data_IF_994781949040
#
_entry.id   IF_994781949040
#
_cell.length_a   1.000
_cell.length_b   1.000
_cell.length_c   1.000
_cell.angle_alpha   90.00
_cell.angle_beta   90.00
_cell.angle_gamma   90.00
#
_symmetry.space_group_name_H-M   'P 1'
#
loop_
_entity.id
_entity.type
_entity.pdbx_description
1 polymer ?
#
# COMPACT_ATOMS: atom_id res chain seq x y z
N UNK A 1 -23.78 -7.08 -17.06
CA UNK A 1 -23.00 -5.78 -18.09
C UNK A 1 -23.13 -4.43 -17.77
N UNK A 2 -22.22 -4.11 -16.65
CA UNK A 2 -22.47 -3.19 -16.21
C UNK A 2 -20.86 -2.31 -16.22
N UNK A 3 -21.42 -1.05 -16.62
CA UNK A 3 -20.34 -0.03 -17.20
C UNK A 3 -19.42 0.06 -16.19
N UNK A 4 -18.25 -0.23 -16.84
CA UNK A 4 -16.69 -0.02 -16.04
C UNK A 4 -15.96 1.32 -16.86
N UNK A 5 -16.83 2.48 -17.48
CA UNK A 5 -16.49 3.67 -17.86
C UNK A 5 -16.10 4.58 -17.10
N UNK A 6 -16.37 4.78 -15.99
CA UNK A 6 -16.07 6.05 -14.61
C UNK A 6 -14.91 5.41 -13.83
N UNK A 7 -13.79 6.51 -14.24
CA UNK A 7 -12.35 6.53 -13.80
C UNK A 7 -12.69 6.40 -12.19
N UNK A 8 -13.71 7.65 -11.88
CA UNK A 8 -14.34 8.10 -10.19
C UNK A 8 -15.69 7.55 -10.29
N UNK A 9 -16.16 6.43 -10.10
CA UNK A 9 -17.60 6.58 -9.83
C UNK A 9 -18.38 7.39 -8.85
N UNK A 10 -19.70 7.18 -8.13
CA UNK A 10 -20.17 8.56 -7.63
C UNK A 10 -19.82 8.89 -6.77
N UNK A 11 -19.43 7.46 -5.72
CA UNK A 11 -18.46 8.19 -4.62
C UNK A 11 -17.48 8.68 -4.64
N UNK A 12 -16.69 8.15 -5.46
CA UNK A 12 -15.58 9.22 -5.61
C UNK A 12 -15.52 10.20 -5.96
N UNK A 13 -16.84 10.68 -6.85
CA UNK A 13 -16.78 12.51 -7.13
C UNK A 13 -17.65 12.74 -6.03
N UNK A 14 -18.47 12.32 -5.22
CA UNK A 14 -18.84 13.40 -4.05
C UNK A 14 -17.25 13.14 -3.27
N UNK A 15 -16.71 12.23 -2.80
CA UNK A 15 -15.08 11.87 -1.67
C UNK A 15 -14.69 13.37 -2.41
N UNK A 16 -13.94 13.76 -3.95
CA UNK A 16 -13.34 14.55 -4.48
C UNK A 16 -13.95 16.05 -4.30
N UNK A 17 -15.41 16.28 -4.21
CA UNK A 17 -16.41 17.69 -4.00
C UNK A 17 -16.08 17.91 -2.84
N UNK A 18 -16.51 16.59 -1.65
CA UNK A 18 -15.63 17.14 -0.28
C UNK A 18 -14.52 17.64 -0.15
N UNK A 19 -13.33 16.43 -0.41
CA UNK A 19 -12.12 16.89 -0.28
C UNK A 19 -11.32 18.68 -1.50
N UNK A 20 -12.06 19.16 -1.81
CA UNK A 20 -11.69 20.21 -2.66
C UNK A 20 -12.47 21.38 -1.68
N UNK A 21 -13.76 21.15 -1.02
CA UNK A 21 -13.94 21.76 -0.27
C UNK A 21 -13.42 21.85 1.49
N UNK A 22 -13.08 20.80 1.60
CA UNK A 22 -12.06 20.71 2.60
C UNK A 22 -10.67 21.52 2.57
N UNK A 23 -9.96 21.68 1.25
CA UNK A 23 -9.16 21.79 0.19
C UNK A 23 -9.23 23.53 0.44
N UNK A 24 -10.22 24.28 0.17
CA UNK A 24 -10.79 25.58 0.32
C UNK A 24 -11.08 26.06 1.61
N UNK A 25 -11.71 25.66 2.78
CA UNK A 25 -12.18 25.64 3.60
C UNK A 25 -11.06 26.16 4.57
N UNK A 26 -10.18 25.14 4.35
CA UNK A 26 -8.66 25.40 5.03
C UNK A 26 -7.53 26.14 4.40
N UNK A 27 -8.30 27.07 3.22
CA UNK A 27 -7.29 28.05 2.61
C UNK A 27 -5.61 26.76 2.29
N UNK A 28 -5.91 25.75 2.03
CA UNK A 28 -4.91 25.40 1.76
C UNK A 28 -4.09 24.13 2.51
N UNK A 29 -4.03 24.95 4.25
CA UNK A 29 -3.87 24.18 5.05
C UNK A 29 -3.73 22.44 4.91
N UNK A 30 -4.31 22.10 4.61
CA UNK A 30 -4.93 20.44 4.85
C UNK A 30 -4.26 19.82 3.36
N UNK A 31 -3.98 20.38 2.44
CA UNK A 31 -3.16 19.50 1.56
C UNK A 31 -1.97 19.58 2.13
N UNK A 32 -0.78 20.78 2.66
CA UNK A 32 0.24 20.83 2.95
C UNK A 32 0.48 20.72 4.38
N UNK A 33 -0.84 19.99 5.34
CA UNK A 33 -0.46 19.57 6.77
C UNK A 33 -0.23 17.40 5.76
N UNK A 34 -1.21 17.55 4.84
CA UNK A 34 -1.32 15.55 4.65
C UNK A 34 0.08 15.54 3.54
N UNK A 35 0.95 16.96 2.99
CA UNK A 35 2.30 16.74 2.75
C UNK A 35 3.73 16.85 3.78
N UNK A 36 3.44 17.64 4.70
CA UNK A 36 4.09 17.44 5.68
C UNK A 36 4.25 15.67 6.44
N UNK A 37 2.80 14.81 6.64
CA UNK A 37 2.99 14.11 6.84
C UNK A 37 3.48 12.73 6.04
N UNK A 38 3.25 13.33 4.84
CA UNK A 38 4.00 12.25 3.54
C UNK A 38 5.80 12.01 3.97
N UNK A 39 6.18 13.67 3.84
CA UNK A 39 7.72 13.74 4.18
C UNK A 39 8.23 13.18 5.45
N UNK A 40 7.68 13.44 6.68
CA UNK A 40 8.03 12.81 7.80
C UNK A 40 8.06 11.46 7.67
N UNK A 41 7.08 10.68 7.58
CA UNK A 41 6.71 9.68 7.44
C UNK A 41 8.16 8.97 6.33
N UNK A 42 8.43 9.58 4.92
CA UNK A 42 9.13 8.88 4.41
C UNK A 42 10.50 9.20 4.78
N UNK A 43 10.93 10.38 5.46
CA UNK A 43 12.18 10.93 5.74
C UNK A 43 12.78 9.85 7.55
N UNK A 44 11.36 9.78 8.01
CA UNK A 44 11.82 9.09 9.45
C UNK A 44 11.50 7.48 9.36
N UNK A 45 10.93 6.56 8.33
CA UNK A 45 10.66 5.62 7.93
C UNK A 45 12.55 4.86 8.61
N UNK A 46 12.17 3.42 9.31
CA UNK A 46 13.01 2.62 9.42
C UNK A 46 13.00 1.89 8.34
N UNK A 47 14.63 1.55 8.48
CA UNK A 47 14.68 0.07 6.64
C UNK A 47 15.04 -1.01 7.12
N UNK A 48 14.83 -1.18 9.13
CA UNK A 48 14.56 -2.61 9.15
C UNK A 48 13.55 -2.44 10.45
N UNK A 49 12.74 -3.58 10.74
CA UNK A 49 11.76 -3.65 11.53
C UNK A 49 11.34 -5.58 11.80
N UNK A 50 10.83 -5.61 12.85
CA UNK A 50 10.90 -6.97 13.37
C UNK A 50 9.24 -6.92 13.69
N UNK A 51 8.42 -7.94 12.73
CA UNK A 51 6.94 -8.48 12.73
C UNK A 51 6.70 -9.67 12.83
N UNK A 52 5.66 -10.43 12.77
CA UNK A 52 5.21 -11.38 12.61
C UNK A 52 5.62 -11.58 10.89
N UNK A 53 5.17 -11.08 9.96
CA UNK A 53 5.15 -10.97 8.89
C UNK A 53 5.85 -9.87 8.30
N UNK A 54 5.92 -10.19 6.76
CA UNK A 54 6.75 -9.37 6.09
C UNK A 54 5.96 -9.03 5.02
N UNK A 55 4.69 -8.00 4.89
CA UNK A 55 4.30 -7.61 3.49
C UNK A 55 5.14 -6.72 2.64
N UNK A 56 4.36 -7.33 1.48
CA UNK A 56 5.38 -6.05 0.34
C UNK A 56 4.32 -6.01 -0.73
N UNK A 57 4.13 -4.35 -0.57
CA UNK A 57 2.87 -3.70 -1.56
C UNK A 57 3.71 -3.77 -2.91
N UNK A 58 3.00 -4.37 -3.47
CA UNK A 58 3.34 -4.55 -5.16
C UNK A 58 3.78 -3.26 -5.82
N UNK A 59 3.91 -2.77 -7.29
CA UNK A 59 3.67 -1.92 -7.73
C UNK A 59 3.41 -2.54 -9.29
N UNK A 60 2.06 -1.64 -10.12
CA UNK A 60 1.64 -1.58 -11.31
C UNK A 60 2.90 -2.15 -12.23
N UNK A 61 2.92 -3.61 -12.76
CA UNK A 61 3.93 -4.02 -13.94
C UNK A 61 3.56 -3.40 -15.41
N UNK A 62 4.65 -3.07 -16.35
CA UNK A 62 4.45 -2.87 -17.70
C UNK A 62 4.41 -4.36 -18.02
N UNK A 63 4.01 -4.11 -19.73
CA UNK A 63 3.35 -5.54 -20.01
C UNK A 63 4.67 -6.07 -20.36
N UNK A 64 5.43 -5.95 -20.20
CA UNK A 64 7.01 -7.12 -20.45
C UNK A 64 6.81 -7.94 -19.13
N UNK A 65 5.66 -7.73 -17.99
CA UNK A 65 5.81 -8.47 -16.66
C UNK A 65 6.88 -8.58 -15.50
N UNK A 66 7.99 -7.26 -16.03
CA UNK A 66 9.10 -7.20 -14.85
C UNK A 66 9.05 -6.35 -13.89
N UNK A 67 9.16 -6.35 -13.00
CA UNK A 67 9.35 -5.48 -11.98
C UNK A 67 10.27 -4.54 -12.28
N UNK A 68 9.75 -2.92 -11.94
CA UNK A 68 10.29 -1.50 -11.66
C UNK A 68 11.77 -1.79 -10.87
N UNK A 69 11.91 -0.88 -10.87
CA UNK A 69 13.32 -0.22 -9.84
C UNK A 69 12.72 -0.26 -8.29
N UNK A 70 11.08 0.38 -8.09
CA UNK A 70 10.78 0.58 -7.14
C UNK A 70 10.81 -0.77 -6.83
N UNK A 71 9.76 -1.26 -7.54
CA UNK A 71 9.43 -2.69 -6.69
C UNK A 71 10.50 -3.56 -6.47
N UNK A 72 11.35 -4.10 -7.23
CA UNK A 72 12.93 -4.12 -6.94
C UNK A 72 13.54 -4.22 -5.73
N UNK A 73 13.36 -2.85 -5.63
CA UNK A 73 13.88 -2.13 -3.94
C UNK A 73 13.37 -2.70 -2.79
N UNK A 74 11.64 -3.07 -2.84
CA UNK A 74 10.76 -3.67 -2.07
C UNK A 74 11.33 -4.85 -1.89
N UNK A 75 11.66 -5.85 -3.17
CA UNK A 75 11.55 -7.43 -2.83
C UNK A 75 12.88 -7.05 -2.12
N UNK A 76 14.15 -6.30 -2.35
CA UNK A 76 15.35 -7.10 -1.73
C UNK A 76 15.41 -6.22 -0.50
N UNK A 77 14.54 -5.19 -0.21
CA UNK A 77 14.68 -5.11 1.18
C UNK A 77 13.71 -6.26 2.02
N UNK A 78 12.90 -6.62 1.48
CA UNK A 78 12.06 -7.84 2.33
C UNK A 78 12.88 -9.38 2.81
N UNK A 79 13.69 -9.51 1.26
CA UNK A 79 14.65 -10.64 1.07
C UNK A 79 15.38 -9.86 2.32
N UNK A 80 16.25 -8.93 2.52
CA UNK A 80 17.17 -8.94 3.85
C UNK A 80 16.15 -8.97 5.17
N UNK A 81 15.32 -8.57 5.25
CA UNK A 81 15.01 -8.73 6.15
C UNK A 81 14.39 -10.28 6.89
N UNK A 82 14.24 -10.62 5.53
CA UNK A 82 14.25 -12.00 5.69
C UNK A 82 15.23 -13.16 5.99
N UNK A 83 16.19 -12.81 5.43
CA UNK A 83 17.66 -13.01 5.88
C UNK A 83 18.01 -12.97 7.46
N UNK A 84 17.85 -11.65 7.85
CA UNK A 84 17.61 -11.12 9.56
C UNK A 84 16.80 -12.46 10.49
N UNK A 85 15.50 -12.49 9.83
CA UNK A 85 15.14 -13.52 10.64
C UNK A 85 13.68 -14.55 9.48
N UNK A 86 14.81 -15.66 9.33
CA UNK A 86 14.53 -16.68 8.28
C UNK A 86 12.89 -17.14 8.94
N UNK A 87 12.29 -17.30 9.73
CA UNK A 87 11.43 -17.86 10.65
C UNK A 87 9.81 -17.17 10.33
N UNK A 88 10.21 -15.83 9.82
CA UNK A 88 9.11 -14.67 9.02
C UNK A 88 8.69 -15.06 7.54
N UNK A 89 7.33 -15.22 7.85
CA UNK A 89 6.54 -15.49 6.01
C UNK A 89 6.96 -13.96 5.58
N UNK A 90 6.70 -14.04 4.32
CA UNK A 90 7.08 -13.02 3.47
C UNK A 90 5.50 -12.78 2.58
N UNK A 91 4.64 -12.22 2.67
CA UNK A 91 3.33 -11.92 1.62
C UNK A 91 3.71 -10.79 0.74
N UNK A 92 3.58 -10.95 -1.02
CA UNK A 92 3.58 -10.50 -1.65
C UNK A 92 2.40 -10.18 -2.26
N UNK A 93 1.76 -8.64 -2.32
CA UNK A 93 0.36 -8.35 -2.32
C UNK A 93 0.54 -7.10 -3.59
N UNK A 94 -0.27 -8.13 -4.50
CA UNK A 94 -0.40 -7.35 -5.68
C UNK A 94 -0.87 -8.14 -7.20
N UNK A 95 -2.30 -8.19 -7.84
CA UNK A 95 -3.31 -8.78 -8.80
C UNK A 95 -2.64 -8.51 -10.04
N UNK A 96 -3.00 -9.63 -11.06
CA UNK A 96 -2.94 -9.02 -12.13
C UNK A 96 -3.26 -7.71 -12.98
N UNK A 97 -3.17 -7.11 -13.40
CA UNK A 97 -3.65 -5.86 -14.64
C UNK A 97 -3.14 -5.75 -15.56
N UNK A 98 -4.27 -5.58 -16.70
CA UNK A 98 -3.60 -5.40 -18.13
C UNK A 98 -2.44 -3.92 -18.08
N UNK A 99 -1.20 -3.71 -18.82
CA UNK A 99 -1.13 -4.54 -20.03
C UNK A 99 -0.21 -6.17 -19.53
N UNK A 100 -0.05 -6.14 -18.17
CA UNK A 100 0.89 -6.72 -17.84
C UNK A 100 0.25 -8.34 -17.83
N UNK A 101 0.90 -9.60 -17.95
CA UNK A 101 0.75 -10.77 -18.22
C UNK A 101 0.73 -11.68 -17.11
N UNK A 102 1.35 -11.16 -16.21
CA UNK A 102 1.00 -12.04 -14.85
C UNK A 102 0.64 -11.11 -13.53
N UNK A 103 0.57 -11.90 -12.56
CA UNK A 103 0.10 -10.69 -10.72
C UNK A 103 1.57 -9.98 -10.67
N UNK A 104 1.53 -8.60 -10.13
CA UNK A 104 2.70 -7.91 -9.09
C UNK A 104 3.34 -9.62 -8.50
N UNK A 105 2.46 -9.98 -7.83
CA UNK A 105 2.60 -10.90 -6.73
C UNK A 105 3.45 -11.83 -6.95
N UNK A 106 3.23 -12.45 -8.28
CA UNK A 106 3.80 -13.56 -9.36
C UNK A 106 5.48 -13.04 -9.93
N UNK A 107 5.33 -11.95 -9.87
CA UNK A 107 6.07 -11.25 -10.55
C UNK A 107 7.77 -11.07 -9.16
N UNK A 108 6.82 -10.84 -8.34
CA UNK A 108 7.60 -10.35 -7.06
C UNK A 108 8.14 -12.07 -6.51
N UNK A 109 7.33 -12.94 -6.51
CA UNK A 109 7.81 -14.14 -6.47
C UNK A 109 9.11 -15.03 -7.05
N UNK A 110 9.10 -14.54 -8.05
CA UNK A 110 10.24 -15.02 -9.27
C UNK A 110 11.61 -14.26 -8.68
N UNK A 111 11.43 -12.79 -8.67
CA UNK A 111 12.80 -11.99 -7.87
C UNK A 111 13.15 -13.01 -6.48
N UNK A 112 11.96 -12.96 -5.49
CA UNK A 112 12.58 -13.47 -4.09
C UNK A 112 13.63 -14.86 -4.17
N UNK A 113 12.70 -15.44 -4.74
CA UNK A 113 13.21 -17.34 -5.10
C UNK A 113 14.81 -16.74 -5.64
N UNK A 114 15.36 -16.04 -6.52
CA UNK A 114 16.25 -15.70 -7.33
C UNK A 114 17.24 -14.97 -6.22
N UNK A 115 16.57 -14.53 -5.34
CA UNK A 115 17.34 -14.17 -3.91
C UNK A 115 17.65 -15.07 -2.95
N UNK A 116 17.46 -16.14 -3.10
CA UNK A 116 17.71 -17.28 -2.10
C UNK A 116 16.60 -17.66 -1.47
N UNK A 117 14.93 -17.03 -1.42
CA UNK A 117 14.54 -17.03 -0.80
C UNK A 117 13.32 -18.51 -0.73
N UNK A 118 13.10 -19.08 0.06
CA UNK A 118 12.90 -20.12 -0.28
C UNK A 118 11.05 -20.11 -0.38
N UNK A 119 10.60 -21.22 -1.72
CA UNK A 119 9.13 -20.72 -1.87
C UNK A 119 8.08 -21.39 -0.87
N UNK A 120 8.45 -21.50 0.27
CA UNK A 120 7.42 -22.36 1.35
C UNK A 120 7.90 -21.04 2.57
N UNK A 121 8.99 -19.89 1.86
CA UNK A 121 8.44 -18.76 2.81
C UNK A 121 7.94 -17.43 1.99
N UNK A 122 7.08 -18.04 1.07
CA UNK A 122 6.85 -17.24 0.43
C UNK A 122 5.41 -17.31 -0.01
N UNK A 123 4.13 -16.52 0.52
CA UNK A 123 3.24 -16.16 0.44
C UNK A 123 2.46 -15.05 -0.56
N UNK A 124 1.34 -15.53 -1.64
CA UNK A 124 0.66 -14.22 -2.79
C UNK A 124 -0.20 -14.10 -2.42
N UNK A 125 -0.78 -12.70 -2.62
CA UNK A 125 -2.45 -12.44 -2.81
C UNK A 125 -2.53 -11.91 -4.26
N UNK A 126 -3.37 -12.32 -4.99
CA UNK A 126 -3.36 -11.95 -6.51
C UNK A 126 -4.50 -11.73 -6.92
N UNK A 127 -5.52 -11.40 -6.19
CA UNK A 127 -6.94 -11.01 -6.60
C UNK A 127 -6.92 -8.76 -6.66
N UNK A 128 -6.34 -8.40 -6.24
CA UNK A 128 -6.29 -7.42 -5.87
C UNK A 128 -5.83 -6.53 -7.13
N UNK A 129 -6.42 -5.12 -6.88
CA UNK A 129 -6.24 -4.06 -8.37
C UNK A 129 -5.06 -2.81 -7.60
N UNK A 130 -5.30 -2.69 -5.98
CA UNK A 130 -5.07 -1.04 -5.63
C UNK A 130 -4.36 -1.79 -4.23
N UNK A 131 -3.99 -0.46 -3.36
CA UNK A 131 -3.38 -0.45 -2.22
C UNK A 131 -4.12 -1.36 -1.46
N UNK A 132 -5.52 -0.52 -1.33
CA UNK A 132 -6.59 -0.84 0.03
C UNK A 132 -7.10 -2.10 -0.15
N UNK A 133 -7.27 -2.34 -1.70
CA UNK A 133 -7.73 -4.13 -2.03
C UNK A 133 -6.57 -4.83 -1.36
N UNK A 134 -5.54 -4.28 -1.50
CA UNK A 134 -4.34 -5.15 -1.40
C UNK A 134 -4.23 -5.52 0.36
N UNK A 135 -4.18 -4.68 1.11
CA UNK A 135 -4.26 -5.33 2.53
C UNK A 135 -5.77 -5.50 3.12
N UNK A 136 -6.74 -5.15 1.96
CA UNK A 136 -8.39 -6.01 2.37
C UNK A 136 -8.08 -7.12 1.95
N UNK A 137 -8.06 -7.63 1.23
CA UNK A 137 -7.56 -9.38 0.47
C UNK A 137 -6.36 -10.01 1.51
N UNK A 138 -5.79 -9.42 2.15
CA UNK A 138 -4.38 -10.18 3.31
C UNK A 138 -5.28 -9.88 4.72
N UNK A 139 -5.88 -9.18 4.55
CA UNK A 139 -7.03 -9.18 6.03
C UNK A 139 -7.90 -10.47 6.24
N UNK A 140 -8.71 -10.36 5.26
CA UNK A 140 -9.27 -11.34 4.51
C UNK A 140 -8.99 -12.79 4.61
N UNK A 141 -8.01 -13.38 3.83
CA UNK A 141 -6.83 -14.40 4.52
C UNK A 141 -6.25 -14.30 6.01
N UNK A 142 -5.89 -13.76 6.22
CA UNK A 142 -5.75 -13.49 7.86
C UNK A 142 -6.79 -14.18 8.65
N UNK A 143 -8.45 -13.62 8.18
CA UNK A 143 -9.30 -14.44 8.97
C UNK A 143 -9.63 -15.63 8.43
N UNK A 144 -9.53 -15.81 7.38
CA UNK A 144 -9.68 -17.48 6.61
C UNK A 144 -8.74 -18.39 7.40
N UNK A 145 -7.70 -18.13 7.60
CA UNK A 145 -6.17 -18.80 8.23
C UNK A 145 -6.64 -19.13 9.58
N UNK A 146 -7.11 -18.26 10.05
CA UNK A 146 -7.07 -18.38 11.36
C UNK A 146 -5.83 -18.13 12.43
N UNK A 147 -5.26 -17.04 11.49
CA UNK A 147 -4.06 -16.88 12.10
C UNK A 147 -4.00 -15.46 12.76
N UNK A 148 -2.96 -16.03 13.78
CA UNK A 148 -2.61 -14.56 15.15
C UNK A 148 -2.25 -13.22 14.31
N UNK A 149 -3.52 -12.00 14.58
CA UNK A 149 -3.62 -10.98 14.86
C UNK A 149 -1.91 -10.41 14.96
N UNK A 150 -0.86 -10.90 14.53
CA UNK A 150 0.23 -10.34 14.95
C UNK A 150 0.84 -8.58 13.91
N UNK A 151 1.80 -8.05 14.66
CA UNK A 151 2.40 -6.88 13.88
C UNK A 151 2.73 -7.15 12.23
N UNK A 152 2.77 -7.05 11.21
CA UNK A 152 3.34 -7.14 10.14
C UNK A 152 4.04 -6.07 9.93
N UNK A 153 5.55 -6.42 9.19
CA UNK A 153 6.43 -5.22 8.81
C UNK A 153 5.73 -4.95 7.27
N UNK A 154 5.06 -3.77 6.94
CA UNK A 154 4.85 -3.37 5.44
C UNK A 154 5.98 -2.60 5.02
N UNK A 155 6.23 -3.48 4.27
CA UNK A 155 7.38 -2.86 2.69
C UNK A 155 7.12 -2.02 1.78
N UNK A 156 7.20 -1.03 1.71
CA UNK A 156 6.93 0.21 0.41
C UNK A 156 7.95 1.13 0.23
N UNK A 157 7.72 2.26 -0.34
CA UNK A 157 8.73 2.83 -0.73
C UNK A 157 8.25 4.18 0.14
N UNK A 158 9.54 5.07 0.36
CA UNK A 158 9.32 5.89 1.71
C UNK A 158 7.83 6.59 1.42
N UNK A 159 7.42 7.22 0.16
CA UNK A 159 6.88 8.21 -0.12
C UNK A 159 5.29 7.85 -0.01
N UNK A 160 5.11 6.35 -0.50
CA UNK A 160 4.30 5.44 -0.14
C UNK A 160 3.58 5.15 1.19
N UNK A 161 4.72 5.07 2.14
CA UNK A 161 4.23 4.50 3.77
C UNK A 161 3.34 5.24 4.34
N UNK A 162 3.23 6.44 3.88
CA UNK A 162 2.10 7.37 4.97
C UNK A 162 0.92 6.60 4.56
N UNK A 163 0.57 6.48 3.53
CA UNK A 163 -0.96 6.21 3.01
C UNK A 163 -0.92 4.81 3.38
N UNK A 164 0.01 4.10 3.03
CA UNK A 164 -0.16 2.62 3.34
C UNK A 164 -0.47 1.95 4.51
N UNK A 165 0.26 3.01 5.02
CA UNK A 165 -0.56 3.14 7.25
C UNK A 165 -1.29 3.36 7.46
N UNK A 166 -1.98 4.47 6.85
CA UNK A 166 -3.31 4.67 7.18
C UNK A 166 -4.83 4.03 6.55
N UNK A 167 -4.44 3.69 5.08
CA UNK A 167 -4.70 2.53 4.56
C UNK A 167 -5.07 1.26 5.87
N UNK A 168 -3.69 0.71 6.24
CA UNK A 168 -3.99 -0.68 7.22
C UNK A 168 -4.39 -0.19 8.24
N UNK A 169 -4.29 1.04 9.37
CA UNK A 169 -4.97 1.31 9.96
C UNK A 169 -6.34 1.64 10.01
N UNK A 170 -6.81 1.84 9.19
CA UNK A 170 -8.11 2.20 8.90
C UNK A 170 -8.81 0.40 8.70
N UNK A 171 -8.24 -0.34 8.33
CA UNK A 171 -8.58 -1.53 8.45
C UNK A 171 -8.28 -2.82 9.39
N UNK A 172 -7.82 -1.80 10.78
CA UNK A 172 -7.63 -2.40 11.82
C UNK A 172 -6.56 -3.86 11.57
N UNK A 173 -5.51 -3.81 10.81
CA UNK A 173 -4.33 -4.29 10.54
C UNK A 173 -2.78 -3.08 11.45
N UNK A 174 -2.18 -3.98 12.45
CA UNK A 174 -0.92 -3.78 12.51
C UNK A 174 0.24 -3.30 12.24
N UNK A 175 0.19 -2.52 11.08
CA UNK A 175 1.32 -2.33 10.33
C UNK A 175 2.82 -1.63 10.76
N UNK A 176 3.92 -2.26 10.75
CA UNK A 176 5.11 -1.63 11.50
C UNK A 176 5.34 -1.05 10.09
N UNK A 177 6.06 0.23 10.13
CA UNK A 177 6.83 0.81 8.43
C UNK A 177 8.04 0.50 8.58
N UNK A 178 8.52 0.12 7.20
CA UNK A 178 9.58 -0.48 7.07
C UNK A 178 9.89 0.15 5.11
N UNK A 179 11.09 1.48 4.89
CA UNK A 179 11.29 1.56 3.86
C UNK A 179 12.06 0.76 3.24
N UNK A 180 11.44 0.87 1.90
CA UNK A 180 12.64 0.01 0.59
C UNK A 180 13.80 0.47 0.41
N UNK A 181 13.80 1.63 -0.01
CA UNK A 181 14.97 2.57 0.08
C UNK A 181 15.87 2.46 1.16
N UNK A 182 17.34 2.80 1.34
CA UNK A 182 18.07 3.30 2.08
C UNK A 182 18.58 4.24 1.97
N UNK A 183 18.71 4.93 1.42
CA UNK A 183 19.08 6.62 1.06
C UNK A 183 17.73 7.24 1.13
N UNK A 184 17.22 8.21 2.43
CA UNK A 184 16.19 9.09 2.51
C UNK A 184 15.95 10.12 1.37
N UNK A 185 17.02 10.61 0.76
CA UNK A 185 16.98 11.41 -0.60
C UNK A 185 16.53 10.92 -1.84
N UNK A 186 16.72 9.41 -1.79
CA UNK A 186 16.13 8.57 -3.17
C UNK A 186 14.70 8.78 -2.75
N UNK A 187 14.40 9.07 -1.89
CA UNK A 187 12.41 9.22 -1.71
C UNK A 187 11.77 10.75 -2.54
N UNK A 188 12.80 12.04 -2.58
CA UNK A 188 12.95 13.05 -3.37
C UNK A 188 12.51 13.53 -4.27
N UNK A 189 11.63 12.84 -4.91
CA UNK A 189 11.12 12.78 -6.35
C UNK A 189 10.02 13.88 -5.78
N UNK A 190 9.93 15.10 -7.05
CA UNK A 190 9.27 16.26 -6.04
C UNK A 190 8.10 15.62 -7.05
N UNK A 191 7.92 15.25 -7.93
CA UNK A 191 6.09 15.00 -8.31
C UNK A 191 5.66 13.88 -7.28
N UNK A 192 6.32 12.85 -6.47
CA UNK A 192 5.33 11.80 -6.30
C UNK A 192 5.10 11.98 -4.71
N UNK A 193 5.56 12.93 -3.80
CA UNK A 193 5.27 13.22 -2.80
C UNK A 193 4.18 14.28 -2.75
N UNK A 194 3.37 15.24 -3.54
CA UNK A 194 2.11 16.22 -4.21
C UNK A 194 1.08 14.94 -4.21
N UNK A 195 1.81 14.10 -5.20
CA UNK A 195 0.87 13.24 -5.54
C UNK A 195 0.34 11.94 -4.37
N UNK A 196 0.58 11.78 -3.56
CA UNK A 196 0.44 10.42 -2.70
C UNK A 196 0.29 11.47 -1.20
N UNK A 197 0.38 12.60 -1.09
CA UNK A 197 -0.44 14.01 0.03
C UNK A 197 -1.75 13.44 -0.17
N UNK A 198 -2.23 14.09 -2.02
CA UNK A 198 -3.37 14.23 -2.34
C UNK A 198 -3.95 13.13 -2.25
N UNK A 199 -3.22 11.85 -2.32
CA UNK A 199 -4.26 10.51 -2.16
C UNK A 199 -4.25 10.14 -1.09
N UNK A 200 -3.58 10.31 -0.09
CA UNK A 200 -3.28 10.50 1.30
C UNK A 200 -4.95 11.28 1.72
N UNK A 201 -5.17 12.46 1.48
CA UNK A 201 -5.96 13.75 1.46
C UNK A 201 -7.18 12.73 1.39
N UNK A 202 -7.20 12.33 -0.01
CA UNK A 202 -8.46 11.86 -0.16
C UNK A 202 -8.86 10.64 0.57
N UNK A 203 -8.45 9.92 0.79
CA UNK A 203 -8.32 8.84 1.65
C UNK A 203 -9.19 8.86 3.06
N UNK A 204 -8.37 10.13 3.68
CA UNK A 204 -8.44 10.50 4.87
C UNK A 204 -9.93 11.27 4.72
N UNK A 205 -10.01 12.10 3.67
CA UNK A 205 -11.73 12.27 3.92
C UNK A 205 -12.60 11.79 3.76
N UNK A 206 -12.36 10.99 2.37
CA UNK A 206 -13.46 9.84 2.09
C UNK A 206 -13.86 8.87 3.19
N UNK A 207 -12.55 8.47 4.12
CA UNK A 207 -13.03 7.88 4.98
C UNK A 207 -13.56 8.03 6.42
N UNK A 208 -13.36 9.66 6.90
CA UNK A 208 -14.11 10.03 7.67
C UNK A 208 -15.30 10.29 7.03
N UNK A 209 -15.61 11.09 5.87
CA UNK A 209 -17.66 11.75 5.38
C UNK A 209 -18.07 10.25 5.38
N UNK A 210 -17.36 8.60 5.18
CA UNK A 210 -18.29 7.88 5.12
C UNK A 210 -18.72 7.34 6.53
N UNK A 211 -17.89 7.26 7.39
CA UNK A 211 -18.37 7.06 8.74
C UNK A 211 -19.56 8.22 9.25
N UNK A 212 -18.85 9.38 8.93
CA UNK A 212 -19.71 10.54 9.72
C UNK A 212 -21.41 10.37 9.00
N UNK A 213 -21.28 9.99 7.75
CA UNK A 213 -22.38 9.83 6.84
C UNK A 213 -23.42 8.62 6.90
N UNK A 214 -22.71 7.52 7.58
CA UNK A 214 -22.65 6.42 7.77
C UNK A 214 -23.03 5.79 6.67
N UNK A 215 -22.39 6.11 5.40
CA UNK A 215 -22.95 5.34 3.98
C UNK A 215 -22.30 4.41 3.82
N UNK A 216 -23.14 3.23 3.74
CA UNK A 216 -22.81 1.62 4.03
C UNK A 216 -21.93 1.17 2.85
N UNK A 217 -22.29 1.98 1.54
CA UNK A 217 -21.33 1.17 0.73
C UNK A 217 -20.12 1.98 0.37
N UNK A 218 -19.72 2.97 0.95
CA UNK A 218 -18.55 3.76 0.70
C UNK A 218 -17.96 2.86 1.92
N UNK A 219 -18.58 2.68 3.08
CA UNK A 219 -18.01 1.64 4.39
C UNK A 219 -17.65 0.24 3.80
N UNK A 220 -18.15 -0.03 3.00
CA UNK A 220 -17.87 -1.49 2.66
C UNK A 220 -16.58 -1.72 1.60
N UNK A 221 -16.42 -0.29 1.10
CA UNK A 221 -15.04 -0.76 0.27
C UNK A 221 -14.08 0.11 0.99
N UNK A 222 -13.78 0.83 2.23
CA UNK A 222 -13.31 1.01 2.94
C UNK A 222 -12.54 0.09 4.32
N UNK A 223 -13.72 -0.63 4.78
CA UNK A 223 -13.49 -1.23 5.02
C UNK A 223 -13.59 -3.14 4.78
#
# INVERSE_FOLDING_TARGET
>A
MDGDGAIVGRDGGITLAVTLGVCAVTLGLAPLAALAVVAWRGLHAPVAAAGARILVLGVRLPATGRPDAAFRARLTRAAALWEAAPATPIVILGGARPPAPISEAEAGRAVLLAAGVPDTAIGLETRSRHTLENLRCYRADLAADGAADGPAVLVTSRTHLARSLAMAEGLGLRALPCAAENSRLAALHPWTWPREALLLLWYAVGSRFAAWTANQGMLARIR
#
